data_IF_569236016264
#
_entry.id   IF_569236016264
#
_cell.length_a   1.000
_cell.length_b   1.000
_cell.length_c   1.000
_cell.angle_alpha   90.00
_cell.angle_beta   90.00
_cell.angle_gamma   90.00
#
_symmetry.space_group_name_H-M   'P 1'
#
loop_
_entity.id
_entity.type
_entity.pdbx_description
1 polymer ?
#
# COMPACT_ATOMS: atom_id res chain seq x y z
N UNK A 1 6.27 15.31 4.23
CA UNK A 1 5.72 14.26 4.94
C UNK A 1 5.36 13.29 3.60
N UNK A 2 5.35 12.02 3.66
CA UNK A 2 4.95 11.23 2.41
C UNK A 2 4.07 10.14 3.06
N UNK A 3 3.06 9.67 2.12
CA UNK A 3 2.11 8.87 2.19
C UNK A 3 2.25 7.34 2.06
N UNK A 4 2.11 7.05 2.55
CA UNK A 4 2.39 5.23 2.38
C UNK A 4 1.63 4.43 2.04
N UNK A 5 1.16 3.22 1.42
CA UNK A 5 -0.10 2.72 1.50
C UNK A 5 0.80 0.92 1.41
N UNK A 6 0.35 0.31 2.25
CA UNK A 6 1.07 -1.28 2.02
C UNK A 6 -0.10 -1.85 1.76
N UNK A 7 0.14 -2.89 0.88
CA UNK A 7 -0.67 -3.53 0.13
C UNK A 7 0.13 -5.24 0.02
N UNK A 8 -0.47 -6.31 0.03
CA UNK A 8 -0.10 -7.89 -0.11
C UNK A 8 -1.20 -8.53 -0.70
N UNK A 9 -1.21 -9.75 -0.60
CA UNK A 9 -1.63 -10.76 -0.23
C UNK A 9 -2.33 -11.27 1.05
N UNK A 10 -3.42 -11.75 1.03
CA UNK A 10 -3.78 -12.39 2.64
C UNK A 10 -3.87 -10.99 3.58
N UNK A 11 -3.34 -10.92 4.93
CA UNK A 11 -3.31 -10.08 5.31
C UNK A 11 -1.70 -9.00 6.01
N UNK A 12 -0.88 -9.80 4.75
CA UNK A 12 0.32 -9.38 5.14
C UNK A 12 0.62 -7.57 4.79
N UNK A 13 -0.53 -6.69 4.29
CA UNK A 13 -0.23 -5.41 4.75
C UNK A 13 -0.71 -5.00 6.20
N UNK A 14 -1.83 -5.47 6.60
CA UNK A 14 -2.33 -5.18 7.95
C UNK A 14 -1.68 -5.70 9.31
N UNK A 15 -0.70 -6.90 9.04
CA UNK A 15 0.28 -7.44 9.94
C UNK A 15 1.39 -6.90 9.77
N UNK A 16 1.84 -6.32 8.39
CA UNK A 16 3.24 -5.55 8.58
C UNK A 16 3.04 -4.02 8.96
N UNK A 17 1.91 -3.65 8.80
CA UNK A 17 1.53 -2.24 10.38
C UNK A 17 1.32 -2.46 11.21
N UNK A 18 0.99 -4.08 11.76
CA UNK A 18 0.82 -3.92 12.94
C UNK A 18 2.44 -3.98 13.69
N UNK A 19 3.22 -4.82 12.95
CA UNK A 19 4.95 -4.93 13.27
C UNK A 19 5.27 -3.78 13.14
N UNK A 20 5.24 -2.96 12.36
CA UNK A 20 5.53 -1.69 12.05
C UNK A 20 5.13 -0.60 13.16
N UNK A 21 3.81 -0.77 13.70
CA UNK A 21 3.46 0.03 15.06
C UNK A 21 3.92 -0.30 16.26
N UNK A 22 4.46 -1.86 16.49
CA UNK A 22 4.92 -2.33 17.63
C UNK A 22 6.38 -1.45 17.97
N UNK A 23 7.36 -1.34 16.82
CA UNK A 23 8.42 -0.65 16.56
C UNK A 23 8.94 0.35 16.58
N UNK A 24 8.19 1.51 15.83
CA UNK A 24 8.45 3.09 15.56
C UNK A 24 7.02 3.24 15.84
N UNK A 25 5.89 2.82 16.74
CA UNK A 25 4.67 3.50 17.19
C UNK A 25 3.54 4.03 16.26
N UNK A 26 2.29 4.60 16.70
CA UNK A 26 1.22 4.98 15.52
C UNK A 26 2.24 5.57 14.77
N UNK A 27 1.70 5.14 13.17
CA UNK A 27 2.06 6.29 12.15
C UNK A 27 0.71 6.68 11.30
N UNK A 28 0.77 7.78 11.44
CA UNK A 28 -0.74 8.49 10.75
C UNK A 28 -0.39 8.70 9.29
N UNK A 29 1.09 8.41 8.57
CA UNK A 29 0.51 8.76 6.88
C UNK A 29 1.03 6.94 6.34
N UNK A 30 0.60 5.79 7.06
CA UNK A 30 0.90 4.49 6.65
C UNK A 30 -0.72 4.27 6.52
N UNK A 31 -1.39 3.65 5.80
CA UNK A 31 -2.71 2.76 5.26
C UNK A 31 -2.54 1.77 4.86
N UNK A 32 -3.51 0.58 4.77
CA UNK A 32 -3.26 -0.85 4.30
C UNK A 32 -4.30 -1.14 3.27
N UNK A 33 -4.04 -1.90 2.24
CA UNK A 33 -5.10 -2.61 1.38
C UNK A 33 -4.60 -3.86 1.43
N UNK A 34 -5.04 -5.04 2.33
CA UNK A 34 -5.15 -6.52 2.30
C UNK A 34 -6.11 -6.98 0.96
N UNK A 35 -5.30 -8.20 0.34
CA UNK A 35 -5.79 -8.37 -0.50
C UNK A 35 -6.43 -9.87 -0.43
N UNK A 36 -7.39 -10.29 0.30
CA UNK A 36 -7.82 -11.39 1.46
C UNK A 36 -8.21 -12.50 -0.04
N UNK A 37 -8.55 -13.79 0.49
CA UNK A 37 -8.82 -14.70 0.08
C UNK A 37 -10.65 -13.93 0.18
N UNK A 38 -11.24 -14.76 -1.52
CA UNK A 38 -12.32 -14.58 -1.69
C UNK A 38 -12.95 -12.65 -1.92
N UNK A 39 -11.82 -11.97 -1.56
CA UNK A 39 -11.39 -10.82 -2.23
C UNK A 39 -12.03 -10.47 -4.12
N UNK A 40 -12.71 -10.03 -4.75
CA UNK A 40 -12.77 -9.91 -6.19
C UNK A 40 -11.50 -8.70 -6.40
N UNK A 41 -10.72 -8.78 -7.17
CA UNK A 41 -9.95 -8.11 -8.32
C UNK A 41 -10.05 -6.42 -7.96
N UNK A 42 -11.81 -6.34 -8.76
CA UNK A 42 -12.20 -5.37 -8.61
C UNK A 42 -12.81 -4.61 -7.25
N UNK A 43 -13.10 -5.14 -6.28
CA UNK A 43 -13.35 -4.85 -5.06
C UNK A 43 -11.87 -4.03 -4.61
N UNK A 44 -10.64 -5.11 -4.66
CA UNK A 44 -9.51 -4.79 -4.19
C UNK A 44 -9.48 -3.22 -4.95
N UNK A 45 -9.25 -3.13 -6.29
CA UNK A 45 -8.84 -1.81 -6.75
C UNK A 45 -9.98 -0.69 -6.65
N UNK A 46 -11.11 -0.24 -6.32
CA UNK A 46 -12.17 0.47 -5.55
C UNK A 46 -10.83 0.60 -4.34
N UNK A 47 -11.14 0.06 -3.45
CA UNK A 47 -10.44 -0.12 -1.72
C UNK A 47 -9.24 0.83 -2.78
N UNK A 48 -8.46 0.44 -2.65
CA UNK A 48 -6.97 0.96 -3.54
C UNK A 48 -6.96 2.51 -4.07
N UNK A 49 -7.80 2.43 -4.82
CA UNK A 49 -7.88 4.02 -5.69
C UNK A 49 -8.56 4.86 -4.82
N UNK A 50 -9.81 4.68 -3.68
CA UNK A 50 -10.05 5.23 -2.92
C UNK A 50 -8.89 5.40 -2.03
N UNK A 51 -8.09 4.89 -1.15
CA UNK A 51 -6.82 4.87 -0.53
C UNK A 51 -5.90 5.88 -1.02
N UNK A 52 -5.53 5.72 -2.30
CA UNK A 52 -4.44 6.64 -3.06
C UNK A 52 -5.32 7.84 -2.91
N UNK A 53 -6.56 8.16 -3.27
CA UNK A 53 -6.94 9.43 -3.02
C UNK A 53 -6.60 10.39 -2.30
N UNK A 54 -7.33 9.68 -1.21
CA UNK A 54 -7.28 9.75 0.21
C UNK A 54 -5.75 10.13 0.41
N UNK A 55 -5.02 9.41 0.71
CA UNK A 55 -3.53 9.79 1.17
C UNK A 55 -2.52 10.90 -0.03
N UNK A 56 -3.04 10.67 -1.22
CA UNK A 56 -2.62 11.80 -2.25
C UNK A 56 -2.99 13.16 -1.80
N UNK A 57 -4.40 12.93 -1.30
CA UNK A 57 -4.93 14.91 -0.97
C UNK A 57 -4.33 15.33 0.26
N UNK A 58 -3.49 14.77 1.41
CA UNK A 58 -3.20 14.66 2.23
C UNK A 58 -1.82 14.98 2.52
N UNK A 59 -1.40 14.38 1.60
CA UNK A 59 0.40 14.01 1.65
C UNK A 59 1.38 14.41 0.22
N UNK A 60 0.18 14.90 -1.10
CA UNK A 60 0.83 14.69 -2.07
C UNK A 60 2.11 13.94 -2.73
N UNK A 61 2.18 13.29 -1.80
CA UNK A 61 3.23 12.27 -2.53
C UNK A 61 2.80 10.83 -2.05
N UNK A 62 3.04 10.01 -2.45
CA UNK A 62 2.64 8.43 -2.11
C UNK A 62 3.28 7.81 -2.65
N UNK A 63 3.77 6.66 -1.64
CA UNK A 63 4.34 5.31 -2.18
C UNK A 63 3.79 4.25 -1.84
N UNK A 64 2.76 3.67 -2.41
CA UNK A 64 2.64 1.80 -2.52
C UNK A 64 3.60 0.88 -2.51
N UNK A 65 3.55 -0.36 -1.31
CA UNK A 65 4.63 -0.59 -1.09
C UNK A 65 3.69 -1.84 -0.96
N UNK A 66 4.22 -2.65 -2.01
CA UNK A 66 3.59 -4.47 -2.21
C UNK A 66 4.68 -5.10 -1.98
N UNK A 67 3.43 -6.45 -1.28
CA UNK A 67 4.69 -7.61 -0.46
C UNK A 67 5.62 -8.35 -1.98
N UNK A 68 4.76 -8.59 -3.41
CA UNK A 68 6.05 -9.30 -4.54
C UNK A 68 5.89 -8.34 -5.41
N UNK A 69 6.81 -8.57 -6.44
CA UNK A 69 6.58 -7.78 -7.84
C UNK A 69 5.79 -8.95 -8.74
N UNK A 70 4.76 -8.34 -9.54
CA UNK A 70 3.52 -8.86 -10.69
C UNK A 70 2.46 -9.80 -9.78
N UNK A 71 2.53 -10.00 -8.64
CA UNK A 71 1.46 -10.45 -7.98
C UNK A 71 0.25 -9.21 -8.32
N UNK A 72 -1.17 -9.62 -7.85
CA UNK A 72 -1.95 -8.88 -7.92
C UNK A 72 -2.07 -7.28 -7.43
N UNK A 73 -1.70 -7.18 -6.02
CA UNK A 73 -1.51 -6.01 -5.38
C UNK A 73 -0.49 -5.17 -5.87
N UNK A 74 0.38 -5.91 -6.61
CA UNK A 74 1.37 -5.12 -7.41
C UNK A 74 1.00 -4.34 -8.75
N UNK A 75 0.55 -5.11 -9.72
CA UNK A 75 -0.19 -5.06 -10.98
C UNK A 75 -1.21 -3.54 -10.92
N UNK A 76 -2.38 -3.75 -10.04
CA UNK A 76 -3.46 -2.94 -9.87
C UNK A 76 -3.18 -2.19 -9.49
N UNK A 77 -2.23 -1.65 -8.37
CA UNK A 77 -1.53 -0.87 -8.35
C UNK A 77 -0.82 0.18 -8.94
N UNK A 78 0.09 -0.17 -10.33
CA UNK A 78 0.93 0.04 -11.41
C UNK A 78 0.14 0.90 -11.69
N UNK A 79 -1.57 -0.23 -12.47
CA UNK A 79 -2.68 0.30 -13.50
C UNK A 79 -3.09 1.42 -12.87
N UNK A 80 -3.13 1.57 -11.55
CA UNK A 80 -4.21 3.05 -10.84
C UNK A 80 -2.73 4.26 -10.65
N UNK A 81 -1.85 3.95 -11.03
CA UNK A 81 -1.19 5.29 -10.60
C UNK A 81 -0.28 5.25 -11.89
N UNK A 82 -0.68 5.11 -13.28
CA UNK A 82 -0.11 4.95 -14.51
C UNK A 82 -0.02 6.61 -15.26
N UNK A 83 -1.02 7.38 -14.49
CA UNK A 83 -0.67 8.69 -15.01
C UNK A 83 -0.53 9.24 -13.75
N UNK A 84 -0.24 9.11 -12.72
CA UNK A 84 0.26 9.64 -11.59
C UNK A 84 1.28 10.21 -10.94
N UNK A 85 2.34 10.91 -11.82
CA UNK A 85 4.18 11.21 -11.05
C UNK A 85 4.01 11.32 -9.51
N UNK A 86 3.20 11.79 -8.92
CA UNK A 86 3.34 11.58 -7.50
C UNK A 86 3.00 10.64 -6.32
N UNK A 87 2.48 9.33 -7.50
CA UNK A 87 2.57 8.47 -6.88
C UNK A 87 3.42 7.18 -7.17
N UNK A 88 4.08 6.54 -6.69
CA UNK A 88 5.14 5.45 -6.96
C UNK A 88 4.74 4.00 -6.54
N UNK A 89 5.38 2.95 -7.10
CA UNK A 89 5.21 1.80 -6.67
C UNK A 89 6.43 0.96 -6.01
N UNK A 90 6.50 0.05 -4.84
CA UNK A 90 7.32 -0.63 -5.18
C UNK A 90 6.54 -1.95 -4.75
N UNK A 91 7.91 -2.81 -5.25
CA UNK A 91 7.59 -4.53 -4.38
C UNK A 91 8.62 -5.10 -3.90
N UNK A 92 8.35 -5.95 -3.47
CA UNK A 92 9.24 -6.73 -2.52
C UNK A 92 9.66 -6.37 -1.21
N UNK A 93 8.63 -5.79 -0.64
CA UNK A 93 8.44 -5.21 0.96
C UNK A 93 8.65 -5.98 1.91
N UNK A 94 9.35 -5.33 2.61
CA UNK A 94 9.63 -6.62 4.21
C UNK A 94 9.47 -5.07 5.36
N UNK A 95 9.43 -5.18 6.64
CA UNK A 95 9.60 -4.76 7.62
C UNK A 95 10.74 -3.87 8.09
N UNK A 96 11.97 -4.49 7.43
CA UNK A 96 13.19 -3.75 7.70
C UNK A 96 13.58 -2.25 6.91
N UNK A 97 12.86 -2.38 5.50
CA UNK A 97 12.70 -1.20 4.39
C UNK A 97 11.73 -0.59 4.95
N UNK A 98 10.19 -0.54 5.48
CA UNK A 98 9.56 0.06 6.30
C UNK A 98 10.45 0.94 7.23
N UNK A 99 10.98 0.40 7.94
CA UNK A 99 11.46 1.21 8.95
C UNK A 99 12.90 2.21 8.78
N UNK A 100 13.21 2.40 7.65
CA UNK A 100 14.15 2.75 6.59
C UNK A 100 13.25 4.14 6.41
#
# INVERSE_FOLDING_TARGET
>A
MIGIIITGHGRFASGMKSALEVIAGECENVKTVDFEQGCSVQHFEEKMRETIERQHAVFGQVIICADLVGGTPFKSSVLLTLKNSNVQVAGGTNLGLLLE
#
